data_IF_657596210920
#
_entry.id   IF_657596210920
#
_cell.length_a   1.000
_cell.length_b   1.000
_cell.length_c   1.000
_cell.angle_alpha   90.00
_cell.angle_beta   90.00
_cell.angle_gamma   90.00
#
_symmetry.space_group_name_H-M   'P 1'
#
loop_
_entity.id
_entity.type
_entity.pdbx_description
1 polymer ?
#
# COMPACT_ATOMS: atom_id res chain seq x y z
N UNK A 1 -2.63 4.26 32.69
CA UNK A 1 -1.67 4.91 32.35
C UNK A 1 -1.19 4.38 30.99
N UNK A 2 -0.97 5.37 29.86
CA UNK A 2 -1.08 4.70 28.42
C UNK A 2 0.24 3.67 28.21
N UNK A 3 0.33 3.03 28.03
CA UNK A 3 2.15 2.33 27.75
C UNK A 3 2.93 2.69 26.75
N UNK A 4 4.04 2.92 27.77
CA UNK A 4 4.96 3.73 26.76
C UNK A 4 5.27 3.33 25.40
N UNK A 5 5.24 2.09 25.10
CA UNK A 5 5.52 0.69 24.63
C UNK A 5 4.32 0.21 23.79
N UNK A 6 4.46 0.02 22.28
CA UNK A 6 3.52 0.06 21.25
C UNK A 6 3.77 -1.62 20.96
N UNK A 7 2.99 -2.29 20.11
CA UNK A 7 2.49 -4.08 19.95
C UNK A 7 3.80 -3.92 18.76
N UNK A 8 4.30 -2.75 17.84
CA UNK A 8 5.75 -2.92 17.37
C UNK A 8 7.00 -2.81 17.99
N UNK A 9 6.99 -2.43 19.07
CA UNK A 9 7.83 -2.58 19.97
C UNK A 9 8.30 -4.24 20.38
N UNK A 10 6.91 -4.56 20.60
CA UNK A 10 6.67 -5.84 21.41
C UNK A 10 7.35 -7.07 20.11
N UNK A 11 6.49 -6.90 19.03
CA UNK A 11 7.39 -7.64 17.98
C UNK A 11 8.70 -7.10 17.60
N UNK A 12 9.34 -6.33 17.73
CA UNK A 12 11.18 -5.89 17.85
C UNK A 12 11.51 -6.97 18.78
N UNK A 13 11.03 -6.74 19.81
CA UNK A 13 11.65 -7.61 21.13
C UNK A 13 11.30 -8.99 20.76
N UNK A 14 10.70 -9.87 20.55
CA UNK A 14 9.95 -10.74 19.99
C UNK A 14 10.90 -11.73 18.83
N UNK A 15 11.21 -10.86 17.71
CA UNK A 15 12.52 -10.80 17.10
C UNK A 15 13.54 -10.91 17.45
N UNK A 16 14.17 -9.93 18.24
CA UNK A 16 15.87 -9.55 18.90
C UNK A 16 15.93 -8.42 17.88
N UNK A 17 15.40 -7.95 17.59
CA UNK A 17 16.01 -6.32 16.87
C UNK A 17 15.96 -5.33 17.61
N UNK A 18 15.86 -5.50 18.90
CA UNK A 18 16.09 -4.57 20.12
C UNK A 18 17.23 -4.34 19.86
N UNK A 19 17.96 -3.14 20.38
CA UNK A 19 19.98 -2.89 21.02
C UNK A 19 19.71 -3.39 22.11
N UNK A 20 21.11 -3.76 23.10
CA UNK A 20 21.35 -3.79 24.41
C UNK A 20 20.73 -2.99 25.20
N UNK A 21 20.46 -2.01 24.89
CA UNK A 21 19.99 -0.59 25.97
C UNK A 21 18.53 -0.82 26.15
N UNK A 22 17.95 -0.77 24.44
CA UNK A 22 16.40 -0.69 24.39
C UNK A 22 15.54 -1.88 24.85
N UNK A 23 16.71 -3.20 24.89
CA UNK A 23 15.97 -4.25 25.50
C UNK A 23 16.03 -4.10 27.26
N UNK A 24 17.12 -3.74 27.24
CA UNK A 24 16.96 -3.86 29.15
C UNK A 24 15.69 -2.77 29.49
N UNK A 25 15.54 -1.37 28.38
CA UNK A 25 14.26 -0.85 28.98
C UNK A 25 12.63 -1.27 28.90
N UNK A 26 12.75 -2.25 27.96
CA UNK A 26 11.88 -3.07 27.72
C UNK A 26 11.37 -4.21 28.55
N UNK A 27 12.34 -4.82 29.00
CA UNK A 27 12.33 -5.93 30.18
C UNK A 27 11.83 -5.24 31.56
N UNK A 28 12.14 -3.91 31.28
CA UNK A 28 12.05 -3.17 33.29
C UNK A 28 10.43 -2.87 33.15
N UNK A 29 10.17 -2.24 31.78
CA UNK A 29 8.66 -1.62 31.61
C UNK A 29 8.03 -3.41 31.60
N UNK A 30 8.46 -4.32 31.02
CA UNK A 30 7.44 -5.74 31.07
C UNK A 30 7.04 -5.84 32.65
N UNK A 31 8.07 -5.37 33.68
CA UNK A 31 7.57 -5.91 35.19
C UNK A 31 6.26 -4.99 35.90
N UNK A 32 6.61 -3.91 34.88
CA UNK A 32 5.42 -3.14 35.74
C UNK A 32 3.85 -2.86 34.91
N UNK A 33 4.60 -3.08 33.69
CA UNK A 33 2.95 -2.80 32.79
C UNK A 33 2.12 -4.25 32.69
N UNK A 34 1.32 -4.31 32.51
CA UNK A 34 0.27 -5.26 32.17
C UNK A 34 -0.26 -5.17 30.96
N UNK A 35 -0.24 -4.17 30.28
CA UNK A 35 -1.04 -3.67 28.93
C UNK A 35 0.21 -4.72 27.89
N UNK A 36 1.56 -4.24 28.50
CA UNK A 36 2.22 -4.51 27.74
C UNK A 36 2.76 -6.24 27.55
N UNK A 37 2.62 -6.68 28.69
CA UNK A 37 2.60 -7.88 28.88
C UNK A 37 1.35 -8.64 27.88
N UNK A 38 0.52 -8.22 27.71
CA UNK A 38 -0.73 -8.64 27.26
C UNK A 38 -0.41 -8.34 25.74
N UNK A 39 0.01 -7.56 25.40
CA UNK A 39 0.62 -7.02 23.71
C UNK A 39 1.70 -8.04 23.29
N UNK A 40 2.85 -8.46 24.17
CA UNK A 40 3.67 -9.50 23.75
C UNK A 40 3.29 -10.73 23.95
N UNK A 41 2.49 -11.18 25.00
CA UNK A 41 1.65 -12.61 24.85
C UNK A 41 0.39 -12.54 23.19
N UNK A 42 -0.39 -11.65 22.87
CA UNK A 42 -0.80 -12.08 21.65
C UNK A 42 0.10 -11.59 20.27
N UNK A 43 1.21 -11.04 20.20
CA UNK A 43 2.55 -11.29 19.53
C UNK A 43 3.27 -12.73 19.19
N UNK A 44 3.10 -13.70 20.56
CA UNK A 44 3.60 -15.14 20.09
C UNK A 44 2.50 -15.75 20.55
N UNK A 45 1.01 -15.20 20.42
CA UNK A 45 0.06 -16.23 19.93
C UNK A 45 0.01 -16.48 18.74
N UNK A 46 0.03 -14.92 18.33
CA UNK A 46 -0.55 -15.16 16.65
C UNK A 46 0.68 -15.38 15.44
N UNK A 47 1.71 -15.45 15.93
CA UNK A 47 2.80 -15.72 15.57
C UNK A 47 3.07 -17.33 15.43
N UNK A 48 2.63 -18.07 17.08
CA UNK A 48 2.35 -19.25 17.33
C UNK A 48 1.68 -19.91 16.82
N UNK A 49 0.39 -19.47 16.35
CA UNK A 49 -0.72 -19.96 15.87
C UNK A 49 -0.24 -20.26 14.53
N UNK A 50 0.26 -19.30 13.67
CA UNK A 50 0.81 -19.30 12.12
C UNK A 50 1.92 -20.42 12.45
N UNK A 51 2.50 -20.51 12.94
CA UNK A 51 3.88 -21.79 12.90
C UNK A 51 3.21 -23.02 13.12
N UNK A 52 2.18 -22.99 14.23
CA UNK A 52 0.85 -24.22 14.10
C UNK A 52 0.61 -24.53 13.01
N UNK A 53 -0.14 -23.47 12.22
CA UNK A 53 -0.68 -23.67 10.91
C UNK A 53 0.31 -24.43 9.90
N UNK A 54 1.32 -24.28 10.01
CA UNK A 54 2.61 -24.29 8.94
C UNK A 54 3.13 -25.56 9.37
N UNK A 55 3.22 -25.97 10.73
CA UNK A 55 3.62 -27.09 10.95
C UNK A 55 2.62 -28.71 11.37
N UNK A 56 2.04 -28.40 11.00
CA UNK A 56 0.74 -29.00 10.50
C UNK A 56 0.99 -30.57 9.49
N UNK A 57 1.99 -30.12 9.20
CA UNK A 57 3.03 -31.26 8.73
C UNK A 57 3.11 -32.41 9.59
N UNK A 58 3.84 -32.01 10.77
CA UNK A 58 4.39 -33.20 11.85
C UNK A 58 2.97 -33.77 12.53
N UNK A 59 1.82 -33.46 12.79
CA UNK A 59 0.98 -33.97 12.77
C UNK A 59 0.03 -35.51 11.89
N UNK A 60 0.50 -34.68 10.28
CA UNK A 60 0.19 -35.43 9.44
C UNK A 60 0.81 -37.15 9.25
N UNK A 61 1.72 -37.60 10.26
CA UNK A 61 2.09 -38.55 10.48
C UNK A 61 1.29 -39.29 11.83
N UNK A 62 1.44 -38.45 12.47
CA UNK A 62 0.37 -39.42 13.89
C UNK A 62 -1.24 -39.47 13.13
N UNK A 63 -1.37 -38.93 12.24
CA UNK A 63 -2.85 -38.77 11.99
C UNK A 63 -3.36 -39.71 11.09
N UNK A 64 -2.48 -39.82 10.04
CA UNK A 64 -1.88 -41.12 9.16
C UNK A 64 -1.46 -42.65 9.91
N UNK A 65 -1.36 -42.79 11.26
CA UNK A 65 -0.93 -43.78 12.22
C UNK A 65 -2.24 -43.53 12.69
N UNK A 66 -2.81 -43.33 13.02
CA UNK A 66 -4.05 -43.38 13.98
C UNK A 66 -5.39 -43.94 12.92
N UNK A 67 -5.37 -42.99 11.67
CA UNK A 67 -6.35 -43.49 10.05
C UNK A 67 -6.24 -44.98 9.89
N UNK A 68 -4.46 -45.39 9.65
CA UNK A 68 -4.05 -46.58 9.43
C UNK A 68 -4.70 -48.07 10.35
N UNK A 69 -4.42 -47.75 11.70
CA UNK A 69 -4.82 -48.63 12.63
C UNK A 69 -6.40 -48.86 12.92
N UNK A 70 -7.36 -47.21 12.84
CA UNK A 70 -8.76 -47.76 12.59
C UNK A 70 -9.50 -48.14 11.38
N UNK A 71 -8.32 -48.65 10.41
CA UNK A 71 -8.65 -49.48 9.28
C UNK A 71 -8.48 -50.81 9.28
N UNK A 72 -7.69 -50.91 9.70
CA UNK A 72 -7.05 -52.43 9.97
C UNK A 72 -8.42 -53.26 11.27
N UNK A 73 -9.15 -52.19 11.90
CA UNK A 73 -10.09 -52.73 12.85
C UNK A 73 -11.72 -52.61 11.93
N UNK A 74 -11.80 -51.73 11.30
CA UNK A 74 -13.10 -51.48 10.85
C UNK A 74 -13.32 -52.24 9.20
N UNK A 75 -12.56 -52.63 8.56
CA UNK A 75 -12.02 -52.87 7.11
C UNK A 75 -11.74 -54.58 6.62
N UNK A 76 -11.31 -55.39 7.64
CA UNK A 76 -10.72 -56.62 7.60
C UNK A 76 -11.74 -57.62 8.06
N UNK A 77 -12.81 -57.45 7.15
CA UNK A 77 -13.39 -59.41 7.17
C UNK A 77 -14.39 -59.13 5.66
N UNK A 78 -14.43 -58.97 4.21
CA UNK A 78 -15.00 -59.99 3.47
C UNK A 78 -14.82 -60.64 2.22
N UNK A 79 -13.75 -61.82 2.16
CA UNK A 79 -14.06 -62.56 0.92
C UNK A 79 -14.48 -62.15 -0.59
N UNK A 80 -13.68 -62.26 -1.50
CA UNK A 80 -13.53 -63.64 -2.46
C UNK A 80 -13.99 -62.91 -3.69
N UNK A 81 -13.26 -63.81 -4.45
CA UNK A 81 -13.71 -63.70 -6.25
C UNK A 81 -13.20 -62.91 -7.44
N UNK A 82 -12.33 -62.98 -8.55
CA UNK A 82 -12.31 -63.25 -9.43
C UNK A 82 -10.77 -63.58 -9.73
N UNK A 83 -10.55 -64.62 -10.48
CA UNK A 83 -9.65 -64.63 -11.75
C UNK A 83 -9.30 -64.70 -12.66
N UNK A 84 -8.58 -63.62 -13.13
CA UNK A 84 -7.81 -63.26 -14.33
C UNK A 84 -7.16 -63.21 -14.55
N UNK A 85 -6.32 -64.11 -15.25
CA UNK A 85 -5.02 -64.43 -15.97
C UNK A 85 -4.39 -62.91 -16.73
N UNK A 86 -2.88 -62.70 -15.88
CA UNK A 86 -2.41 -62.02 -16.94
C UNK A 86 -2.22 -62.43 -18.47
N UNK A 87 -1.87 -61.24 -19.03
CA UNK A 87 -1.18 -61.43 -20.60
C UNK A 87 0.33 -60.59 -20.14
N UNK A 88 1.38 -60.91 -20.03
CA UNK A 88 2.53 -60.41 -20.44
C UNK A 88 2.32 -59.15 -21.57
N UNK A 89 2.99 -58.01 -21.37
CA UNK A 89 2.59 -56.98 -22.57
C UNK A 89 3.83 -55.54 -21.77
N UNK A 90 4.65 -55.75 -22.08
CA UNK A 90 5.78 -54.83 -21.40
C UNK A 90 5.56 -53.52 -22.16
N UNK A 91 4.12 -52.98 -21.04
CA UNK A 91 3.73 -51.57 -21.18
C UNK A 91 5.22 -50.77 -20.34
N UNK A 92 5.89 -50.27 -21.08
CA UNK A 92 7.00 -49.06 -20.80
C UNK A 92 6.17 -47.84 -20.48
N UNK A 93 5.85 -48.00 -18.90
CA UNK A 93 5.14 -47.17 -17.82
C UNK A 93 6.60 -46.19 -18.36
N UNK A 94 6.35 -44.87 -18.79
CA UNK A 94 7.06 -43.32 -18.99
C UNK A 94 6.20 -43.62 -17.45
N UNK A 95 6.89 -43.18 -16.61
CA UNK A 95 6.77 -42.48 -15.70
C UNK A 95 6.87 -41.18 -15.76
N UNK A 96 5.88 -40.22 -16.04
CA UNK A 96 5.77 -38.31 -16.36
C UNK A 96 6.20 -37.99 -14.96
N UNK A 97 7.43 -37.98 -14.86
CA UNK A 97 8.51 -37.25 -13.26
C UNK A 97 6.95 -36.29 -12.95
N UNK A 98 6.05 -36.51 -11.54
CA UNK A 98 5.57 -35.54 -10.78
C UNK A 98 6.12 -34.29 -10.51
N UNK A 99 7.30 -34.00 -10.68
CA UNK A 99 7.83 -33.23 -10.82
C UNK A 99 6.99 -31.84 -12.09
N UNK A 100 6.26 -31.78 -12.50
CA UNK A 100 6.08 -30.65 -13.45
C UNK A 100 4.83 -30.42 -12.67
N UNK A 101 4.13 -30.73 -11.80
CA UNK A 101 2.81 -30.00 -11.03
C UNK A 101 3.44 -29.37 -10.10
N UNK A 102 4.84 -29.42 -9.41
CA UNK A 102 5.24 -28.52 -8.37
C UNK A 102 5.81 -27.19 -9.44
N UNK A 103 6.65 -27.40 -11.15
CA UNK A 103 6.70 -26.53 -11.67
C UNK A 103 5.59 -25.52 -11.89
N UNK A 104 5.04 -26.01 -12.51
CA UNK A 104 3.50 -25.64 -12.70
C UNK A 104 2.85 -24.10 -11.68
N UNK A 105 2.72 -25.35 -10.42
CA UNK A 105 1.93 -24.36 -9.25
C UNK A 105 3.40 -22.93 -9.03
N UNK A 106 4.58 -23.41 -9.12
CA UNK A 106 5.67 -21.71 -8.62
C UNK A 106 5.66 -21.04 -9.89
N UNK A 107 5.15 -21.58 -11.30
CA UNK A 107 5.16 -20.96 -12.39
C UNK A 107 4.01 -19.73 -12.30
N UNK A 108 2.52 -20.86 -11.69
CA UNK A 108 1.34 -19.88 -11.76
C UNK A 108 1.84 -19.07 -10.52
N UNK A 109 1.94 -18.96 -9.39
CA UNK A 109 2.34 -18.10 -8.91
C UNK A 109 3.04 -16.86 -8.78
N UNK A 110 4.02 -17.37 -9.37
CA UNK A 110 5.24 -15.99 -9.93
C UNK A 110 4.54 -15.38 -11.34
N UNK A 111 3.31 -15.66 -11.97
CA UNK A 111 2.92 -14.66 -12.99
C UNK A 111 1.69 -14.84 -12.14
N UNK A 112 1.39 -14.78 -11.18
CA UNK A 112 -0.09 -14.48 -10.52
C UNK A 112 0.66 -12.97 -9.40
N UNK A 113 2.21 -13.33 -8.79
CA UNK A 113 2.84 -11.87 -8.47
C UNK A 113 3.19 -11.12 -9.34
N UNK A 114 3.57 -11.28 -10.57
CA UNK A 114 4.35 -10.59 -11.80
C UNK A 114 2.80 -9.78 -12.09
N UNK A 115 1.79 -10.71 -12.52
CA UNK A 115 0.59 -9.78 -12.75
C UNK A 115 0.10 -8.88 -11.61
N UNK A 116 -0.08 -9.13 -10.30
CA UNK A 116 -0.11 -8.03 -9.10
C UNK A 116 0.60 -7.18 -8.88
N UNK A 117 2.10 -7.04 -8.81
CA UNK A 117 2.88 -6.25 -9.26
C UNK A 117 3.02 -5.19 -10.57
N UNK A 118 2.37 -5.68 -11.61
CA UNK A 118 2.26 -5.29 -12.69
C UNK A 118 0.92 -4.05 -12.61
N UNK A 119 -0.14 -4.55 -11.94
CA UNK A 119 -1.12 -4.03 -11.56
C UNK A 119 -1.53 -3.16 -13.23
N UNK A 120 -1.71 -4.22 -14.34
CA UNK A 120 -2.02 -3.05 -15.74
C UNK A 120 -3.43 -2.59 -15.68
N UNK A 121 -4.09 -3.73 -14.90
CA UNK A 121 -6.31 -3.16 -14.30
C UNK A 121 -6.14 -1.61 -13.57
N UNK A 122 -5.30 -1.61 -12.55
CA UNK A 122 -5.00 -0.16 -11.32
C UNK A 122 -4.49 0.66 -12.40
N UNK A 123 -4.98 1.45 -13.50
CA UNK A 123 -4.71 2.73 -14.21
C UNK A 123 -5.84 3.48 -13.70
N UNK A 124 -5.29 4.14 -11.95
CA UNK A 124 -5.32 5.10 -12.01
C UNK A 124 -5.71 6.52 -12.10
N UNK A 125 -6.83 6.79 -13.03
CA UNK A 125 -7.13 7.81 -14.10
C UNK A 125 -6.50 9.54 -13.29
N UNK A 126 -6.28 9.13 -11.73
CA UNK A 126 -5.42 10.43 -11.27
C UNK A 126 -4.15 10.66 -11.55
N UNK A 127 -3.39 9.69 -11.87
CA UNK A 127 -1.71 9.58 -12.26
C UNK A 127 -1.54 9.75 -13.64
N UNK A 128 -2.86 9.50 -14.33
CA UNK A 128 -2.67 10.53 -16.00
C UNK A 128 -2.56 12.10 -15.81
N UNK A 129 -3.12 12.66 -14.73
CA UNK A 129 -3.71 13.91 -14.75
C UNK A 129 -2.58 14.85 -13.50
N UNK A 130 -1.77 14.13 -13.09
CA UNK A 130 -1.02 14.46 -11.57
C UNK A 130 -0.19 15.43 -12.11
N UNK A 131 0.18 16.57 -11.40
CA UNK A 131 1.73 17.54 -11.72
C UNK A 131 2.42 16.78 -11.17
N UNK A 132 3.35 16.49 -12.32
CA UNK A 132 4.58 15.61 -11.78
C UNK A 132 6.01 16.70 -11.82
N UNK A 133 5.65 17.93 -12.07
CA UNK A 133 6.96 18.49 -11.87
C UNK A 133 6.62 19.86 -11.39
N UNK A 134 7.15 20.66 -10.22
CA UNK A 134 7.09 21.84 -10.01
C UNK A 134 8.24 22.93 -10.51
N UNK A 135 7.84 23.79 -11.25
CA UNK A 135 8.31 25.33 -11.99
C UNK A 135 9.60 25.26 -10.64
N UNK A 136 10.87 25.45 -10.61
CA UNK A 136 11.72 26.25 -10.02
C UNK A 136 11.62 27.83 -10.01
N UNK A 137 11.66 28.42 -9.00
CA UNK A 137 11.78 29.92 -9.43
C UNK A 137 13.12 30.39 -9.36
N UNK A 138 13.78 30.91 -10.47
CA UNK A 138 14.99 31.93 -10.40
C UNK A 138 15.73 32.62 -8.98
N UNK A 139 16.61 31.73 -8.79
CA UNK A 139 16.68 32.41 -7.22
C UNK A 139 17.49 34.08 -7.29
N UNK A 140 16.79 34.81 -7.00
CA UNK A 140 16.89 36.16 -6.85
C UNK A 140 17.39 37.12 -5.77
N UNK A 141 18.29 35.76 -4.68
CA UNK A 141 18.91 36.00 -2.99
C UNK A 141 17.99 36.56 -2.02
N UNK A 142 16.27 36.28 -2.05
CA UNK A 142 15.36 36.27 -1.05
C UNK A 142 15.76 35.22 -0.04
N UNK A 143 15.00 35.21 0.87
CA UNK A 143 14.95 33.71 1.77
C UNK A 143 13.72 33.03 1.36
N UNK A 144 12.89 33.43 1.08
CA UNK A 144 11.25 33.16 -0.05
C UNK A 144 11.96 32.18 -1.12
N UNK A 145 12.88 33.10 -1.94
CA UNK A 145 13.35 32.60 -2.89
C UNK A 145 14.05 31.04 -3.28
N UNK A 146 14.77 30.90 -1.57
CA UNK A 146 15.37 29.63 -1.71
C UNK A 146 15.02 28.95 -0.87
N UNK A 147 14.03 28.73 -0.32
CA UNK A 147 12.87 27.98 0.77
C UNK A 147 12.20 27.76 -1.13
N UNK A 148 11.34 28.34 -1.74
CA UNK A 148 11.20 27.72 -2.93
C UNK A 148 11.81 26.83 -3.75
N UNK A 149 13.28 27.27 -4.22
CA UNK A 149 14.04 26.19 -4.65
C UNK A 149 13.77 25.20 -4.12
N UNK A 150 14.23 24.84 -2.24
CA UNK A 150 14.34 23.77 -1.74
C UNK A 150 12.95 23.12 -2.19
N UNK A 151 12.05 23.71 -1.98
CA UNK A 151 10.75 22.93 -2.38
C UNK A 151 10.49 22.25 -3.78
N UNK A 152 11.17 23.14 -4.54
CA UNK A 152 10.85 22.75 -6.04
C UNK A 152 11.76 21.32 -6.42
N UNK A 153 13.08 21.67 -5.43
CA UNK A 153 13.89 20.11 -5.93
C UNK A 153 13.66 18.83 -5.03
N UNK A 154 12.72 19.12 -3.60
CA UNK A 154 12.17 18.26 -3.12
C UNK A 154 10.38 17.88 -3.75
N UNK A 155 9.83 18.54 -4.47
CA UNK A 155 8.71 18.15 -4.78
C UNK A 155 9.15 17.17 -6.34
N UNK A 156 10.14 18.00 -7.14
CA UNK A 156 10.77 16.74 -8.27
C UNK A 156 11.32 15.59 -8.26
N UNK A 157 11.70 15.28 -6.52
CA UNK A 157 12.03 14.68 -6.06
C UNK A 157 11.09 13.48 -6.03
N UNK A 158 9.64 14.06 -6.15
CA UNK A 158 8.88 13.27 -5.69
C UNK A 158 8.61 12.57 -3.64
N UNK A 159 9.28 13.80 -3.11
CA UNK A 159 9.91 13.66 -1.65
C UNK A 159 8.36 15.06 -1.10
N UNK A 160 7.37 14.52 -1.53
CA UNK A 160 5.89 15.83 -1.59
C UNK A 160 5.98 15.96 -0.09
N UNK A 161 5.88 15.42 1.13
CA UNK A 161 5.73 15.51 2.07
C UNK A 161 6.85 16.79 2.93
N UNK A 162 8.24 16.34 2.40
CA UNK A 162 9.18 17.31 2.32
C UNK A 162 8.85 19.06 1.64
N UNK A 163 8.12 18.60 0.30
CA UNK A 163 8.25 19.72 -0.42
C UNK A 163 6.60 20.68 0.14
N UNK A 164 6.13 19.72 0.86
CA UNK A 164 4.97 20.79 1.90
C UNK A 164 5.19 21.58 2.63
N UNK A 165 6.33 20.70 3.72
CA UNK A 165 6.52 21.48 4.49
C UNK A 165 7.47 22.67 4.63
N UNK A 166 8.48 22.60 3.07
CA UNK A 166 8.73 24.27 2.98
C UNK A 166 7.82 25.32 1.88
N UNK A 167 6.80 24.35 1.13
CA UNK A 167 5.96 25.25 0.75
C UNK A 167 5.24 25.90 2.25
N UNK A 168 4.52 25.08 3.13
CA UNK A 168 3.96 25.81 4.03
C UNK A 168 4.32 26.70 4.49
N UNK A 169 6.07 26.87 4.89
CA UNK A 169 7.29 28.06 5.86
C UNK A 169 6.90 29.00 4.45
N UNK A 170 6.73 29.42 3.35
CA UNK A 170 6.03 30.12 2.25
C UNK A 170 4.79 30.81 2.47
N UNK A 171 4.15 29.89 2.88
CA UNK A 171 2.38 30.20 2.89
C UNK A 171 2.00 31.10 4.09
N UNK A 172 2.67 30.49 5.35
CA UNK A 172 2.58 31.01 6.85
C UNK A 172 3.38 32.72 7.10
N UNK A 173 4.48 32.48 6.17
CA UNK A 173 5.29 33.83 5.85
C UNK A 173 4.27 35.35 5.02
N UNK A 174 3.94 34.82 3.76
CA UNK A 174 3.18 35.10 3.15
C UNK A 174 1.59 34.32 2.84
N UNK A 175 0.56 34.44 3.13
CA UNK A 175 -0.54 34.41 2.65
C UNK A 175 -1.09 34.42 1.38
N UNK A 176 -0.69 36.17 0.90
CA UNK A 176 -1.44 35.98 -0.80
C UNK A 176 -0.43 35.40 -1.80
N UNK A 177 0.95 34.76 -1.22
CA UNK A 177 1.47 34.12 -2.34
C UNK A 177 0.83 32.67 -3.17
N UNK A 178 0.06 33.02 -4.21
CA UNK A 178 -0.72 32.30 -4.42
C UNK A 178 0.18 31.07 -5.24
N UNK A 179 1.36 31.20 -5.58
CA UNK A 179 2.52 29.61 -6.38
C UNK A 179 2.42 28.92 -5.27
N UNK A 180 3.15 29.78 -3.94
CA UNK A 180 3.35 28.19 -2.85
C UNK A 180 1.81 28.07 -2.39
N UNK A 181 0.89 28.92 -1.85
CA UNK A 181 -0.23 27.81 -1.65
C UNK A 181 -0.73 26.66 -3.19
N UNK A 182 -0.60 27.00 -4.26
CA UNK A 182 -0.84 26.24 -5.32
C UNK A 182 -0.51 24.93 -5.28
N UNK A 183 0.93 24.86 -5.19
CA UNK A 183 2.30 24.19 -5.14
C UNK A 183 1.88 23.12 -3.69
N UNK A 184 1.82 24.19 -2.30
CA UNK A 184 1.28 23.42 -1.39
C UNK A 184 0.27 22.44 -1.25
N UNK A 185 -0.80 22.57 -2.15
CA UNK A 185 -1.95 21.97 -2.13
C UNK A 185 -1.67 20.86 -3.24
N UNK A 186 -1.26 21.09 -4.00
CA UNK A 186 -0.56 19.66 -5.17
C UNK A 186 -0.07 18.85 -4.31
N UNK A 187 1.72 18.93 -3.15
CA UNK A 187 1.91 18.45 -2.48
C UNK A 187 1.58 17.67 -1.55
N UNK A 188 0.34 17.94 -0.64
CA UNK A 188 -0.37 17.80 0.34
C UNK A 188 -1.27 16.47 -0.69
N UNK A 189 -1.71 16.77 -1.78
CA UNK A 189 -2.70 16.11 -2.57
C UNK A 189 -1.75 14.83 -2.95
N UNK A 190 -0.61 14.42 -3.23
CA UNK A 190 0.56 13.72 -3.75
C UNK A 190 0.73 12.89 -2.00
N UNK A 191 1.43 13.68 -1.28
CA UNK A 191 0.99 13.06 0.12
C UNK A 191 0.13 12.09 0.90
N UNK A 192 -0.66 12.40 0.36
CA UNK A 192 -2.18 11.71 0.85
C UNK A 192 -2.83 12.61 1.73
N UNK A 193 -2.72 13.86 1.93
CA UNK A 193 -3.46 14.71 2.59
C UNK A 193 -4.60 15.16 1.73
N UNK A 194 -5.31 14.36 1.59
CA UNK A 194 -5.98 14.92 0.79
C UNK A 194 -7.48 16.18 0.80
N UNK A 195 -7.70 15.97 1.99
CA UNK A 195 -8.79 16.94 2.68
C UNK A 195 -8.42 18.41 2.69
N UNK A 196 -6.93 18.40 3.35
CA UNK A 196 -6.41 19.79 3.40
C UNK A 196 -5.75 20.18 1.93
N UNK A 197 -5.56 19.26 1.59
CA UNK A 197 -5.09 19.64 -0.37
C UNK A 197 -5.61 20.87 -0.90
N UNK A 198 -7.46 19.95 -0.61
CA UNK A 198 -8.45 20.18 -1.35
C UNK A 198 -8.99 21.41 -0.71
N UNK A 199 -8.97 22.03 0.53
CA UNK A 199 -9.39 22.82 0.97
C UNK A 199 -8.14 24.50 0.73
N UNK A 200 -7.27 23.96 0.48
CA UNK A 200 -6.22 24.84 0.31
C UNK A 200 -6.38 25.10 -1.01
N UNK A 201 -6.55 24.25 -1.95
CA UNK A 201 -6.53 24.31 -3.67
C UNK A 201 -8.43 25.67 -3.72
N UNK A 202 -8.97 25.21 -3.08
CA UNK A 202 -10.54 25.38 -3.22
C UNK A 202 -10.31 27.30 -2.66
N UNK A 203 -9.03 27.48 -1.81
CA UNK A 203 -8.91 28.54 -1.52
C UNK A 203 -7.78 29.71 -2.67
N UNK A 204 -7.40 28.80 -3.27
CA UNK A 204 -6.41 29.34 -4.31
C UNK A 204 -7.69 29.88 -5.74
N UNK A 205 -8.26 28.49 -5.81
CA UNK A 205 -9.55 28.82 -6.82
C UNK A 205 -10.77 29.81 -6.38
N UNK A 206 -10.94 30.44 -5.70
CA UNK A 206 -11.50 31.46 -5.52
C UNK A 206 -10.26 32.86 -5.60
N UNK A 207 -8.99 32.63 -6.13
CA UNK A 207 -8.37 34.00 -5.88
C UNK A 207 -8.77 34.65 -7.49
N UNK A 208 -7.53 35.49 -8.05
CA UNK A 208 -7.27 36.20 -9.13
C UNK A 208 -5.67 36.24 -9.86
N UNK A 209 -5.40 34.61 -9.54
CA UNK A 209 -4.05 34.80 -10.13
C UNK A 209 -4.17 33.15 -11.37
N UNK A 210 -2.93 33.26 -11.52
CA UNK A 210 -2.35 32.75 -12.77
C UNK A 210 -3.15 31.02 -12.11
N UNK A 211 -3.33 30.44 -11.22
CA UNK A 211 -3.30 29.50 -10.84
C UNK A 211 -4.64 29.17 -10.44
N UNK A 212 -5.72 30.16 -10.39
CA UNK A 212 -7.16 30.15 -10.11
C UNK A 212 -7.64 28.75 -10.58
N UNK A 213 -7.72 28.39 -12.39
CA UNK A 213 -8.39 27.50 -12.74
C UNK A 213 -7.54 26.06 -12.38
N UNK A 214 -5.94 25.96 -12.47
CA UNK A 214 -5.41 24.69 -12.35
C UNK A 214 -5.48 24.62 -11.50
N UNK A 215 -6.24 25.09 -10.16
CA UNK A 215 -6.45 24.99 -8.39
C UNK A 215 -7.63 24.26 -8.61
N UNK A 216 -8.89 24.64 -9.41
CA UNK A 216 -10.11 23.93 -9.74
C UNK A 216 -10.02 22.77 -10.50
N UNK A 217 -9.33 22.80 -11.45
CA UNK A 217 -8.91 21.13 -11.69
C UNK A 217 -8.14 20.40 -10.78
N UNK A 218 -7.18 20.69 -9.98
CA UNK A 218 -6.93 19.53 -8.94
C UNK A 218 -7.98 19.62 -7.71
N UNK A 219 -8.98 20.43 -7.64
CA UNK A 219 -9.91 20.16 -6.45
C UNK A 219 -10.78 18.67 -7.17
N UNK A 220 -11.01 18.97 -8.54
CA UNK A 220 -11.44 18.24 -9.10
C UNK A 220 -10.61 16.51 -8.84
N UNK A 221 -9.48 16.94 -9.03
CA UNK A 221 -8.73 15.51 -8.76
C UNK A 221 -8.74 14.65 -7.72
N UNK A 222 -8.80 15.72 -6.41
CA UNK A 222 -8.76 15.16 -5.33
C UNK A 222 -10.12 14.49 -5.00
N UNK A 223 -11.75 15.08 -5.93
CA UNK A 223 -12.55 14.02 -5.49
C UNK A 223 -12.44 13.08 -6.51
N UNK A 224 -11.86 12.89 -7.47
CA UNK A 224 -12.00 11.53 -8.19
C UNK A 224 -10.86 10.93 -7.67
N UNK A 225 -10.09 11.14 -6.62
CA UNK A 225 -9.02 10.16 -6.06
C UNK A 225 -9.98 9.28 -4.84
N UNK A 226 -11.28 10.10 -4.12
CA UNK A 226 -11.54 9.48 -3.35
C UNK A 226 -13.01 9.12 -3.79
N UNK A 227 -12.76 8.93 -5.50
CA UNK A 227 -13.84 8.63 -6.48
C UNK A 227 -15.50 8.81 -5.96
N UNK A 228 -15.61 10.21 -5.85
CA UNK A 228 -16.82 11.21 -5.69
C UNK A 228 -16.31 11.80 -7.25
N UNK A 229 -17.23 10.98 -7.99
CA UNK A 229 -17.62 11.41 -9.67
C UNK A 229 -18.68 12.58 -9.47
N UNK A 230 -19.28 12.73 -8.13
CA UNK A 230 -20.37 13.81 -8.53
C UNK A 230 -19.66 14.97 -8.41
N UNK A 231 -18.83 15.40 -7.57
CA UNK A 231 -18.51 16.45 -6.94
C UNK A 231 -16.71 16.40 -7.99
N UNK A 232 -16.55 15.55 -8.51
CA UNK A 232 -15.16 15.67 -9.91
C UNK A 232 -16.09 16.63 -11.13
N UNK A 233 -17.48 16.01 -11.62
CA UNK A 233 -17.85 16.53 -12.56
C UNK A 233 -18.35 17.89 -12.77
N UNK A 234 -19.00 18.38 -11.10
CA UNK A 234 -19.03 20.06 -10.72
C UNK A 234 -17.71 20.88 -10.87
N UNK A 235 -17.01 20.46 -10.46
CA UNK A 235 -15.58 21.28 -10.81
C UNK A 235 -15.14 20.99 -11.94
N UNK A 236 -14.94 19.99 -12.76
CA UNK A 236 -14.46 19.84 -14.16
C UNK A 236 -15.18 20.75 -14.97
N UNK A 237 -16.51 20.89 -14.81
CA UNK A 237 -17.63 21.73 -15.23
C UNK A 237 -17.40 23.43 -15.36
N UNK A 238 -16.48 23.47 -14.41
CA UNK A 238 -16.60 25.42 -14.09
C UNK A 238 -15.45 25.57 -14.50
N UNK A 239 -14.38 24.84 -15.09
CA UNK A 239 -12.96 25.55 -16.10
C UNK A 239 -13.87 25.95 -17.06
N UNK A 240 -13.38 27.39 -17.40
CA UNK A 240 -13.65 27.85 -18.65
C UNK A 240 -12.64 27.47 -19.49
N UNK A 241 -12.98 28.09 -20.85
CA UNK A 241 -12.35 27.34 -22.28
C UNK A 241 -11.21 27.65 -22.26
N UNK A 242 -10.68 28.87 -21.59
CA UNK A 242 -9.32 29.65 -21.42
C UNK A 242 -8.39 29.03 -20.61
N UNK A 243 -8.69 28.18 -19.96
CA UNK A 243 -8.05 27.76 -19.03
C UNK A 243 -6.99 26.55 -19.86
N UNK A 244 -5.67 26.07 -19.30
CA UNK A 244 -4.87 25.40 -19.87
C UNK A 244 -5.11 24.02 -19.52
N UNK A 245 -6.05 23.95 -18.10
CA UNK A 245 -6.62 22.80 -18.16
C UNK A 245 -7.75 22.26 -19.12
N UNK A 246 -8.58 22.95 -19.77
CA UNK A 246 -9.22 22.66 -20.61
C UNK A 246 -9.98 21.48 -21.19
N UNK A 247 -9.16 21.49 -21.82
CA UNK A 247 -8.54 20.22 -22.51
C UNK A 247 -8.89 18.63 -21.85
N UNK A 248 -8.28 19.01 -20.85
CA UNK A 248 -7.72 17.77 -19.92
C UNK A 248 -9.10 17.73 -18.83
N UNK A 249 -9.94 18.88 -18.70
CA UNK A 249 -10.98 18.59 -17.84
C UNK A 249 -12.01 17.64 -18.76
N UNK A 250 -12.39 18.21 -20.49
CA UNK A 250 -13.03 18.07 -21.15
C UNK A 250 -13.12 16.49 -21.21
N UNK A 251 -11.72 15.97 -21.35
CA UNK A 251 -11.37 14.36 -21.56
C UNK A 251 -11.86 13.51 -20.36
N UNK A 252 -11.07 14.19 -19.04
CA UNK A 252 -11.27 13.27 -17.75
C UNK A 252 -12.92 13.61 -17.58
N UNK A 253 -14.05 14.83 -18.26
CA UNK A 253 -15.60 14.13 -17.78
C UNK A 253 -16.11 13.05 -18.93
N UNK A 254 -15.90 13.00 -19.96
CA UNK A 254 -15.83 12.03 -20.93
C UNK A 254 -15.80 10.61 -20.24
N UNK A 255 -14.62 10.44 -19.48
CA UNK A 255 -14.11 9.12 -18.92
C UNK A 255 -14.76 8.73 -17.75
N UNK A 256 -15.63 9.76 -17.20
CA UNK A 256 -16.79 9.67 -15.73
C UNK A 256 -17.80 9.13 -16.04
#
# INVERSE_FOLDING_TARGET
MKSKFTIEDAARYAEGLMSAEEQQEFETALTEDSELQQQLNLYKEVNGSLERSFTAAENEEQLRATLKDMRGEFFSNDASAATVSKPASAYKATVVKMMWRKVAITAAAAILIAVFVWQPWNKDPYSQYAVNEMESPVERGSHTDSVLVLASKAFNAKEYSSAATYLYEVVEKDSSNSFAQYYYGIALLQSGATEKARQTLITVSKGSSAFQHEASFYVALSYLKEKDTENCKKWLQQIPATSGNYGKAQELLQDL
#
